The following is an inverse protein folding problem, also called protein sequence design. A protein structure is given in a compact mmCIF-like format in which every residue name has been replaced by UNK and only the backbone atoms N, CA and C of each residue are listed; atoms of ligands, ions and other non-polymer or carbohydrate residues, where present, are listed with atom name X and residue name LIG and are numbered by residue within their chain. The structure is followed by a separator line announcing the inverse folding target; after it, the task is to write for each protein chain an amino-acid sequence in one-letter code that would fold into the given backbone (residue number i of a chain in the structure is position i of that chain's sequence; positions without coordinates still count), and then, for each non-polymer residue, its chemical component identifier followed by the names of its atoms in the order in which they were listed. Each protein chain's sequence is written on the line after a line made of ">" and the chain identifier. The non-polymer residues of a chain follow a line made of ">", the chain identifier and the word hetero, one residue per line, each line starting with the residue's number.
data_IF_960779776836
#
_entry.id   IF_960779776836
#
_cell.length_a   1.000
_cell.length_b   1.000
_cell.length_c   1.000
_cell.angle_alpha   90.00
_cell.angle_beta   90.00
_cell.angle_gamma   90.00
#
_symmetry.space_group_name_H-M   'P 1'
#
loop_
_entity.id
_entity.type
_entity.pdbx_description
1 polymer ?
#
# COMPACT_ATOMS: atom_id res chain seq x y z
N UNK A 1 -14.17 2.21 -15.51
CA UNK A 1 -14.49 1.08 -14.98
C UNK A 1 -14.37 1.35 -13.70
N UNK A 2 -15.60 0.77 -12.82
CA UNK A 2 -16.39 1.45 -11.65
C UNK A 2 -14.98 1.12 -10.47
N UNK A 3 -14.65 2.02 -9.59
CA UNK A 3 -13.88 2.14 -8.69
C UNK A 3 -13.64 0.14 -7.97
N UNK A 4 -14.80 -0.32 -7.46
CA UNK A 4 -14.65 -1.32 -7.07
C UNK A 4 -14.52 -2.83 -7.42
N UNK A 5 -14.38 -2.64 -9.08
CA UNK A 5 -14.20 -3.45 -10.29
C UNK A 5 -12.93 -3.25 -10.11
N UNK A 6 -12.50 -2.26 -10.32
CA UNK A 6 -10.91 -1.61 -10.33
C UNK A 6 -9.97 -2.55 -9.14
N UNK A 7 -10.53 -2.16 -7.93
CA UNK A 7 -9.92 -2.71 -6.86
C UNK A 7 -10.03 -4.18 -6.95
N UNK A 8 -10.89 -4.84 -7.14
CA UNK A 8 -10.66 -5.75 -7.30
C UNK A 8 -10.33 -7.10 -8.81
N UNK A 9 -10.24 -6.94 -9.46
CA UNK A 9 -8.76 -6.69 -10.55
C UNK A 9 -7.59 -6.21 -9.92
N UNK A 10 -7.59 -5.61 -9.43
CA UNK A 10 -6.00 -4.62 -9.10
C UNK A 10 -5.57 -5.88 -7.82
N UNK A 11 -6.24 -6.47 -7.11
CA UNK A 11 -6.40 -7.26 -5.74
C UNK A 11 -5.77 -8.34 -6.74
N UNK A 12 -6.60 -9.20 -7.66
CA UNK A 12 -5.91 -10.25 -8.71
C UNK A 12 -4.72 -10.61 -8.96
N UNK A 13 -4.02 -9.06 -9.02
CA UNK A 13 -2.92 -9.25 -9.25
C UNK A 13 -1.86 -9.30 -7.85
N UNK A 14 -2.08 -9.00 -6.91
CA UNK A 14 -1.11 -8.83 -5.91
C UNK A 14 -1.19 -9.93 -4.50
N UNK A 15 -2.79 -10.61 -5.27
CA UNK A 15 -2.99 -11.78 -4.69
C UNK A 15 -1.79 -12.97 -4.21
N UNK A 16 -1.20 -13.80 -5.10
CA UNK A 16 -0.30 -14.46 -4.99
C UNK A 16 0.66 -14.02 -4.47
N UNK A 17 1.37 -12.63 -3.89
CA UNK A 17 2.33 -12.45 -3.12
C UNK A 17 2.00 -12.07 -1.77
N UNK A 18 0.41 -11.48 -1.59
CA UNK A 18 0.03 -11.61 -0.23
C UNK A 18 -0.26 -13.15 0.48
N UNK A 19 -1.09 -13.68 -0.37
CA UNK A 19 -1.52 -15.38 -0.04
C UNK A 19 -0.22 -16.16 0.26
N UNK A 20 1.21 -15.64 -0.38
CA UNK A 20 2.23 -16.19 -0.23
C UNK A 20 2.86 -16.19 1.10
N UNK A 21 2.70 -14.84 1.87
CA UNK A 21 2.74 -14.63 3.46
C UNK A 21 1.70 -14.86 4.34
N UNK A 22 0.51 -15.48 4.04
CA UNK A 22 -0.70 -15.60 4.79
C UNK A 22 -1.55 -14.78 5.04
N UNK A 23 -1.59 -13.27 4.36
CA UNK A 23 -3.06 -12.24 4.46
C UNK A 23 -3.92 -12.60 3.33
N UNK A 24 -5.19 -12.37 4.02
CA UNK A 24 -6.23 -12.38 3.43
C UNK A 24 -6.79 -11.00 2.74
N UNK A 25 -7.02 -10.91 2.27
CA UNK A 25 -8.31 -9.92 1.43
C UNK A 25 -9.61 -9.39 1.74
N UNK A 26 -9.79 -8.33 2.06
CA UNK A 26 -11.16 -7.99 2.43
C UNK A 26 -11.82 -7.13 1.94
N UNK A 27 -12.87 -6.50 1.20
CA UNK A 27 -13.59 -5.49 0.56
C UNK A 27 -13.81 -4.48 1.90
N UNK A 28 -13.45 -3.60 1.75
CA UNK A 28 -14.22 -2.81 2.75
C UNK A 28 -15.21 -1.56 2.92
N UNK A 29 -15.47 -0.98 1.79
CA UNK A 29 -16.09 0.10 1.48
C UNK A 29 -16.05 1.20 -0.09
N UNK A 30 -16.87 1.40 -0.61
CA UNK A 30 -16.71 2.22 -1.81
C UNK A 30 -17.52 3.56 -1.10
N UNK A 31 -16.75 4.53 -1.33
CA UNK A 31 -17.02 6.04 -0.54
C UNK A 31 -17.41 6.97 -1.91
N UNK A 32 -18.42 7.34 -1.98
CA UNK A 32 -19.09 8.92 -2.69
C UNK A 32 -18.68 10.22 -2.44
N UNK A 33 -18.27 11.18 -3.09
CA UNK A 33 -18.15 12.33 -2.43
C UNK A 33 -17.61 13.31 -3.67
N UNK A 34 -17.20 14.69 -3.68
CA UNK A 34 -17.22 15.74 -4.29
C UNK A 34 -15.95 15.37 -5.24
N UNK A 35 -15.13 14.13 -5.16
CA UNK A 35 -14.15 13.95 -5.72
C UNK A 35 -14.07 12.60 -6.57
N UNK A 36 -15.79 12.28 -6.76
CA UNK A 36 -16.23 11.11 -7.38
C UNK A 36 -16.27 10.17 -6.32
N UNK A 37 -16.23 8.90 -7.11
CA UNK A 37 -16.32 7.27 -6.54
C UNK A 37 -14.83 6.95 -5.92
N UNK A 38 -14.30 6.65 -4.76
CA UNK A 38 -13.75 5.65 -4.83
C UNK A 38 -13.92 4.56 -4.12
N UNK A 39 -12.67 3.08 -4.19
CA UNK A 39 -13.25 2.32 -3.25
C UNK A 39 -12.03 1.78 -2.01
N UNK A 40 -12.12 1.06 -1.32
CA UNK A 40 -10.52 0.41 -0.56
C UNK A 40 -11.48 -0.74 -0.27
N UNK A 41 -10.11 -1.21 0.34
CA UNK A 41 -10.08 -3.09 0.89
C UNK A 41 -8.63 -3.10 1.44
N UNK A 42 -8.00 -4.06 2.23
CA UNK A 42 -7.28 -4.33 2.64
C UNK A 42 -6.59 -5.81 3.07
N UNK A 43 -5.76 -6.21 2.83
CA UNK A 43 -4.85 -7.14 3.08
C UNK A 43 -4.51 -7.41 4.81
N UNK A 44 -4.63 -8.32 5.07
CA UNK A 44 -4.90 -8.28 6.94
C UNK A 44 -4.23 -9.87 7.26
N UNK A 45 -3.32 -9.47 8.37
CA UNK A 45 -2.85 -11.23 8.49
C UNK A 45 -2.74 -10.62 10.44
N UNK A 46 -3.22 -11.19 10.84
CA UNK A 46 -3.47 -10.88 12.35
C UNK A 46 -3.82 -9.72 12.93
N UNK A 47 -3.01 -8.95 12.84
CA UNK A 47 -2.97 -7.35 13.47
C UNK A 47 -2.42 -6.47 12.58
N UNK A 48 -1.72 -7.32 11.34
CA UNK A 48 -1.34 -6.69 10.64
C UNK A 48 -1.83 -6.16 9.45
N UNK A 49 -2.36 -4.75 8.68
CA UNK A 49 -3.00 -4.48 7.89
C UNK A 49 -2.23 -4.22 7.02
N UNK A 50 -2.94 -4.52 5.01
CA UNK A 50 -2.43 -3.15 4.09
C UNK A 50 -3.41 -2.75 3.16
N UNK A 51 -3.45 -1.67 3.37
CA UNK A 51 -4.72 -0.97 3.18
C UNK A 51 -4.31 -0.17 1.93
N UNK A 52 -5.45 -0.63 0.79
CA UNK A 52 -5.30 -0.17 -0.53
C UNK A 52 -6.88 0.80 -1.06
N UNK A 53 -6.52 1.88 -1.27
CA UNK A 53 -7.42 3.12 -2.01
C UNK A 53 -7.24 3.69 -3.31
N UNK A 54 -8.34 3.31 -4.13
CA UNK A 54 -8.46 3.12 -5.67
C UNK A 54 -9.98 4.64 -5.55
N UNK A 55 -9.26 5.30 -6.87
CA UNK A 55 -10.04 6.63 -7.20
C UNK A 55 -8.93 6.87 -8.73
N UNK A 56 -9.97 5.90 -9.67
CA UNK A 56 -9.30 6.38 -10.78
C UNK A 56 -8.07 5.19 -11.14
N UNK A 57 -7.44 5.45 -10.30
CA UNK A 57 -6.68 4.25 -9.95
C UNK A 57 -5.90 4.08 -8.70
N UNK A 58 -5.23 3.24 -8.62
CA UNK A 58 -4.60 3.30 -6.94
C UNK A 58 -4.30 4.38 -7.07
N UNK A 59 -3.88 4.52 -5.68
CA UNK A 59 -2.97 5.87 -4.94
C UNK A 59 -2.95 6.09 -4.21
N UNK A 60 -3.33 5.16 -2.71
CA UNK A 60 -3.02 5.28 -0.93
C UNK A 60 -2.65 3.69 -1.02
N UNK A 61 -1.54 3.48 -0.71
CA UNK A 61 -1.00 2.29 0.27
C UNK A 61 -0.55 2.57 1.33
N UNK A 62 -1.17 2.24 2.32
CA UNK A 62 -0.74 1.90 3.83
C UNK A 62 -0.50 0.96 4.83
N UNK A 63 0.61 0.84 5.48
CA UNK A 63 0.59 -0.36 6.31
C UNK A 63 0.44 0.01 7.73
N UNK A 64 0.21 -1.05 8.69
CA UNK A 64 -0.66 -0.62 9.98
C UNK A 64 -0.55 -1.78 10.82
N UNK A 65 -0.50 -1.65 12.28
CA UNK A 65 -0.81 -2.61 12.62
C UNK A 65 -2.20 -2.28 13.83
N UNK A 66 -2.64 -3.18 14.18
CA UNK A 66 -3.82 -3.02 14.80
C UNK A 66 -3.40 -3.09 16.79
N UNK A 67 -4.10 -2.57 17.45
CA UNK A 67 -3.62 -2.05 19.12
C UNK A 67 -2.38 -1.42 19.07
N UNK A 68 -2.10 -0.68 18.04
CA UNK A 68 -0.54 0.28 18.55
C UNK A 68 -0.93 1.71 18.39
N UNK A 69 -0.59 2.24 19.29
CA UNK A 69 -0.49 3.85 18.82
C UNK A 69 -0.38 4.98 17.39
N UNK A 70 0.19 3.71 16.68
CA UNK A 70 0.82 4.21 15.54
C UNK A 70 0.14 4.71 14.33
N UNK A 71 -0.06 5.60 13.82
CA UNK A 71 -0.69 5.97 12.79
C UNK A 71 -0.37 5.34 11.62
N UNK A 72 -1.21 5.00 10.43
CA UNK A 72 -1.11 3.88 9.60
C UNK A 72 0.37 4.80 8.28
N UNK A 73 1.20 3.98 8.21
CA UNK A 73 2.37 5.16 7.35
C UNK A 73 2.10 4.53 5.67
N UNK A 74 2.34 5.36 5.20
CA UNK A 74 1.88 5.16 3.44
C UNK A 74 3.19 4.45 2.72
N UNK A 75 3.21 4.15 2.30
CA UNK A 75 3.82 2.96 1.08
C UNK A 75 5.28 3.92 0.60
N UNK A 76 5.16 5.32 0.26
CA UNK A 76 6.28 6.07 -0.12
C UNK A 76 6.91 6.35 1.37
N UNK A 77 6.38 6.71 2.57
CA UNK A 77 7.10 6.68 3.49
C UNK A 77 7.76 5.46 4.09
N UNK A 78 7.06 4.71 3.88
CA UNK A 78 7.76 3.10 4.09
C UNK A 78 8.87 2.89 2.98
N UNK A 79 9.01 3.27 1.65
CA UNK A 79 10.51 3.58 0.74
C UNK A 79 11.24 4.46 1.05
N UNK A 80 10.96 5.26 1.84
CA UNK A 80 11.97 6.08 2.32
C UNK A 80 12.78 5.77 3.60
N UNK A 81 11.45 5.45 4.62
CA UNK A 81 12.54 4.80 5.95
C UNK A 81 13.84 3.33 5.50
N UNK A 82 13.25 2.86 4.08
CA UNK A 82 14.18 1.76 3.43
C UNK A 82 15.11 2.39 2.68
N UNK A 83 15.16 3.89 2.73
CA UNK A 83 16.36 4.10 1.67
C UNK A 83 16.42 3.80 0.43
N UNK A 84 15.08 3.70 -0.12
CA UNK A 84 14.63 2.72 -1.80
C UNK A 84 14.08 3.78 -2.27
N UNK A 85 13.59 5.31 -2.17
CA UNK A 85 12.61 6.08 -2.68
C UNK A 85 12.88 5.94 -3.91
N UNK A 86 14.55 6.13 -4.38
CA UNK A 86 14.60 6.63 -5.89
C UNK A 86 14.76 5.22 -6.93
N UNK A 87 14.62 4.28 -5.84
CA UNK A 87 14.02 2.91 -6.93
C UNK A 87 12.81 2.20 -6.97
N UNK A 88 12.31 2.82 -5.44
CA UNK A 88 10.85 2.51 -6.11
C UNK A 88 9.75 3.18 -7.24
N UNK A 89 8.98 2.14 -7.49
CA UNK A 89 8.44 2.41 -9.26
C UNK A 89 7.19 2.78 -8.50
N UNK A 90 6.23 2.74 -7.41
CA UNK A 90 4.76 3.18 -7.12
C UNK A 90 5.32 4.31 -6.22
N UNK A 91 4.67 5.56 -6.70
CA UNK A 91 3.46 5.51 -7.81
C UNK A 91 3.97 5.81 -9.20
N UNK A 92 3.36 5.46 -10.35
CA UNK A 92 3.85 5.96 -11.58
C UNK A 92 2.86 6.45 -12.31
N UNK A 93 2.82 6.65 -13.44
CA UNK A 93 1.78 7.85 -14.63
C UNK A 93 1.89 6.44 -15.48
N UNK A 94 0.28 6.31 -16.17
CA UNK A 94 0.23 5.60 -17.17
C UNK A 94 -1.18 5.80 -17.64
N UNK A 95 -1.84 5.02 -18.73
CA UNK A 95 -3.28 5.32 -19.12
C UNK A 95 -3.83 4.03 -18.60
N UNK A 96 -3.04 3.05 -18.29
CA UNK A 96 -3.65 1.66 -18.01
C UNK A 96 -4.06 1.56 -16.55
N UNK A 97 -5.52 1.73 -15.38
CA UNK A 97 -5.77 2.32 -14.50
C UNK A 97 -5.19 0.76 -13.22
N UNK A 98 -4.60 -0.10 -13.60
CA UNK A 98 -4.28 -1.15 -13.45
C UNK A 98 -2.82 -1.34 -13.01
N UNK A 99 -1.82 -0.04 -13.46
CA UNK A 99 -0.31 0.22 -13.65
C UNK A 99 -0.37 -0.15 -12.80
N UNK A 100 -0.31 0.95 -11.35
CA UNK A 100 -0.17 0.64 -9.99
C UNK A 100 -0.14 0.21 -9.37
N UNK A 101 -1.13 -1.27 -10.05
CA UNK A 101 -0.99 -2.38 -8.88
C UNK A 101 0.39 -3.02 -9.38
N UNK A 102 0.91 -3.35 -10.56
CA UNK A 102 2.14 -3.89 -10.87
C UNK A 102 3.33 -3.38 -10.38
N UNK A 103 3.23 -2.00 -10.68
CA UNK A 103 4.21 -0.87 -9.65
C UNK A 103 4.24 -1.61 -8.35
N UNK A 104 3.23 -1.39 -7.46
CA UNK A 104 2.65 -1.63 -6.48
C UNK A 104 3.57 -3.39 -6.30
N UNK A 105 3.70 -3.93 -6.69
CA UNK A 105 4.22 -5.26 -6.88
C UNK A 105 5.19 -5.51 -6.81
N UNK A 106 6.09 -5.56 -7.43
CA UNK A 106 7.18 -5.04 -7.61
C UNK A 106 8.35 -4.55 -6.65
N UNK A 107 7.43 -3.01 -6.26
CA UNK A 107 8.08 -2.57 -4.66
C UNK A 107 8.00 -3.61 -3.60
N UNK A 108 6.53 -4.09 -3.55
CA UNK A 108 6.57 -5.25 -2.32
C UNK A 108 7.37 -6.25 -2.56
N UNK A 109 7.85 -6.96 -3.46
CA UNK A 109 8.74 -8.01 -3.65
C UNK A 109 10.21 -7.55 -3.53
N UNK A 110 10.29 -6.90 -4.44
CA UNK A 110 11.97 -6.01 -4.18
C UNK A 110 12.34 -5.38 -2.71
N UNK A 111 11.26 -4.95 -2.09
CA UNK A 111 11.80 -3.78 -0.78
C UNK A 111 10.67 -4.29 0.67
N UNK A 112 9.88 -4.40 0.40
CA UNK A 112 8.67 -4.52 1.42
C UNK A 112 8.73 -5.89 1.74
N UNK A 113 8.41 -7.15 0.86
CA UNK A 113 8.36 -8.60 1.33
C UNK A 113 8.97 -9.10 2.99
N UNK A 114 10.49 -8.70 3.46
CA UNK A 114 11.11 -8.60 4.34
C UNK A 114 10.02 -8.14 5.64
N UNK A 115 9.46 -7.18 5.48
CA UNK A 115 8.81 -6.54 6.41
C UNK A 115 7.68 -7.11 6.78
N UNK A 116 6.73 -7.30 5.91
CA UNK A 116 5.67 -7.95 5.93
C UNK A 116 5.65 -9.62 6.56
N UNK A 117 6.73 -10.19 5.93
CA UNK A 117 6.76 -11.56 6.49
C UNK A 117 7.82 -11.47 7.97
N UNK A 118 7.69 -10.37 8.93
CA UNK A 118 7.92 -10.38 10.43
C UNK A 118 6.95 -9.58 10.65
N UNK A 119 6.50 -9.64 12.00
CA UNK A 119 5.59 -8.12 12.18
C UNK A 119 6.42 -7.53 13.09
N UNK A 120 7.19 -8.06 13.83
CA UNK A 120 8.51 -6.90 14.93
C UNK A 120 9.13 -5.99 13.70
N UNK A 121 9.90 -6.46 12.40
CA UNK A 121 10.51 -6.00 11.64
C UNK A 121 9.87 -4.67 11.49
N UNK A 122 7.82 -4.85 10.76
CA UNK A 122 6.89 -3.82 10.35
C UNK A 122 6.74 -3.12 11.93
N UNK A 123 6.64 -3.35 13.20
CA UNK A 123 6.66 -2.43 14.09
C UNK A 123 7.88 -1.54 14.10
N UNK A 124 8.96 -2.04 14.42
CA UNK A 124 9.99 -1.56 14.71
C UNK A 124 9.93 -0.06 12.79
N UNK A 125 9.66 -0.38 11.99
CA UNK A 125 9.56 0.50 10.93
C UNK A 125 8.65 1.58 11.51
N UNK A 126 7.37 1.04 11.41
CA UNK A 126 6.36 2.34 12.20
C UNK A 126 6.21 3.01 13.12
N UNK A 127 7.27 2.55 14.09
CA UNK A 127 7.61 3.56 15.28
C UNK A 127 8.28 4.33 14.92
N UNK A 128 9.50 4.02 13.99
CA UNK A 128 10.22 5.04 13.17
C UNK A 128 9.86 6.28 13.16
N UNK A 129 10.55 7.45 13.49
CA UNK A 129 9.50 8.66 12.94
C UNK A 129 9.96 9.07 11.45
N UNK A 130 9.42 9.74 10.73
CA UNK A 130 9.23 10.27 8.77
C UNK A 130 10.28 10.94 8.77
N UNK A 131 11.67 10.73 8.36
CA UNK A 131 12.81 11.46 8.51
C UNK A 131 11.91 12.69 7.61
N UNK A 132 12.25 14.26 8.72
CA UNK A 132 12.44 15.57 8.20
C UNK A 132 12.69 15.33 6.66
N UNK A 133 11.89 15.86 5.98
CA UNK A 133 11.99 16.30 4.31
C UNK A 133 12.89 17.38 4.60
N UNK A 134 14.29 17.35 4.05
CA UNK A 134 14.96 18.45 3.67
C UNK A 134 14.13 18.70 2.46
N UNK A 135 14.08 19.98 2.24
CA UNK A 135 13.33 20.58 1.02
C UNK A 135 14.20 21.12 -0.03
N UNK A 136 14.14 20.28 -0.70
CA UNK A 136 14.54 20.54 -2.34
C UNK A 136 13.35 20.55 -2.87
N UNK A 137 12.45 21.16 -3.54
CA UNK A 137 11.80 21.45 -4.92
C UNK A 137 13.03 21.76 -5.71
N UNK A 138 13.22 21.50 -6.62
CA UNK A 138 13.09 22.02 -8.06
C UNK A 138 11.88 23.64 -8.59
#
# INVERSE_FOLDING_TARGET
>A
MHPEELLERGVERLRPFFDGLGFRYAFLETVEGSGGVAARGEFRRGRCFVGLHVRGALGIVEYGLDGTPYVPVRHRDVVARLGVEREAMFPGFGDDPLTNFDLLLSDLERFVRPLLADEETLRALLATPTPERSGHLP
#
